data_IF_262414971932
#
_entry.id   IF_262414971932
#
_cell.length_a   1.000
_cell.length_b   1.000
_cell.length_c   1.000
_cell.angle_alpha   90.00
_cell.angle_beta   90.00
_cell.angle_gamma   90.00
#
_symmetry.space_group_name_H-M   'P 1'
#
loop_
_entity.id
_entity.type
_entity.pdbx_description
1 polymer ?
#
# COMPACT_ATOMS: atom_id res chain seq x y z
N UNK A 1 -12.66 3.80 16.03
CA UNK A 1 -11.68 2.56 16.15
C UNK A 1 -10.94 2.24 15.64
N UNK A 2 -9.21 2.22 15.36
CA UNK A 2 -8.54 1.78 14.30
C UNK A 2 -8.54 -0.04 14.87
N UNK A 3 -8.58 -0.95 13.84
CA UNK A 3 -8.41 -2.43 13.65
C UNK A 3 -6.99 -2.26 13.82
N UNK A 4 -6.50 -3.86 14.20
CA UNK A 4 -5.44 -4.38 14.03
C UNK A 4 -4.80 -4.06 12.78
N UNK A 5 -5.95 -4.57 11.63
CA UNK A 5 -5.63 -4.77 10.29
C UNK A 5 -5.49 -3.67 9.39
N UNK A 6 -6.46 -2.55 10.12
CA UNK A 6 -5.89 -0.83 9.42
C UNK A 6 -4.24 -0.58 9.99
N UNK A 7 -4.28 -0.95 10.90
CA UNK A 7 -2.48 -0.53 11.29
C UNK A 7 -1.41 -1.40 10.71
N UNK A 8 -1.88 -2.21 10.39
CA UNK A 8 -0.87 -2.81 9.72
C UNK A 8 -0.90 -2.85 8.54
N UNK A 9 -2.15 -2.49 7.71
CA UNK A 9 -2.20 -1.63 6.38
C UNK A 9 -1.26 -0.34 6.25
N UNK A 10 -1.98 0.41 7.12
CA UNK A 10 -1.24 1.71 7.46
C UNK A 10 0.23 1.80 7.16
N UNK A 11 0.91 0.72 8.05
CA UNK A 11 2.27 0.35 7.91
C UNK A 11 3.00 0.09 6.80
N UNK A 12 2.33 -0.80 6.32
CA UNK A 12 2.48 -1.22 4.92
C UNK A 12 2.65 0.14 3.72
N UNK A 13 1.41 0.44 3.07
CA UNK A 13 0.91 1.82 2.81
C UNK A 13 2.33 2.80 2.67
N UNK A 14 2.60 2.49 4.07
CA UNK A 14 3.80 3.87 4.31
C UNK A 14 4.92 3.71 3.99
N UNK A 15 5.42 2.41 4.23
CA UNK A 15 6.39 2.06 3.24
C UNK A 15 6.91 1.62 1.54
N UNK A 16 5.37 1.18 1.71
CA UNK A 16 5.21 1.46 0.41
C UNK A 16 5.40 2.73 -0.71
N UNK A 17 4.95 3.78 0.01
CA UNK A 17 4.76 5.36 -0.33
C UNK A 17 6.30 5.77 0.03
N UNK A 18 7.12 5.19 0.78
CA UNK A 18 8.72 5.63 0.48
C UNK A 18 9.33 4.85 -0.16
N UNK A 19 9.20 3.62 -1.21
CA UNK A 19 9.78 2.82 -1.83
C UNK A 19 10.60 2.34 -0.91
N UNK A 20 10.13 1.32 0.21
CA UNK A 20 10.52 0.35 1.58
C UNK A 20 10.97 -0.85 0.66
N UNK A 21 9.35 -0.65 0.12
CA UNK A 21 8.77 -2.09 -0.03
C UNK A 21 7.98 -1.89 -1.87
N UNK A 22 8.23 -3.51 -2.61
CA UNK A 22 7.35 -3.67 -3.46
C UNK A 22 6.30 -4.07 -2.73
N UNK A 23 5.14 -3.39 -3.80
CA UNK A 23 3.38 -3.63 -3.48
C UNK A 23 2.88 -5.07 -4.18
N UNK A 24 3.62 -5.72 -4.95
CA UNK A 24 3.55 -7.29 -5.16
C UNK A 24 4.06 -7.97 -4.66
N UNK A 25 5.33 -8.15 -4.10
CA UNK A 25 6.00 -8.94 -2.95
C UNK A 25 4.66 -8.61 -1.70
N UNK A 26 4.34 -7.39 -1.10
CA UNK A 26 3.44 -7.16 0.19
C UNK A 26 1.90 -7.90 -0.40
N UNK A 27 1.43 -7.87 -0.98
CA UNK A 27 0.50 -8.62 -1.66
C UNK A 27 0.33 -9.90 -1.35
N UNK A 28 1.07 -10.74 -2.05
CA UNK A 28 1.59 -11.82 -2.43
C UNK A 28 1.62 -12.51 -1.08
N UNK A 29 2.40 -11.78 -0.21
CA UNK A 29 2.57 -12.50 1.23
C UNK A 29 1.33 -12.13 2.22
N UNK A 30 0.59 -11.44 2.16
CA UNK A 30 -0.50 -10.48 3.19
C UNK A 30 -1.44 -10.00 2.46
N UNK A 31 -2.18 -10.90 1.31
CA UNK A 31 -3.24 -10.93 0.73
C UNK A 31 -4.65 -10.12 1.45
N UNK A 32 -4.76 -10.52 2.38
CA UNK A 32 -5.73 -9.87 3.43
C UNK A 32 -5.96 -7.98 3.56
N UNK A 33 -4.77 -7.63 2.88
CA UNK A 33 -4.31 -6.35 3.72
C UNK A 33 -4.48 -5.80 2.22
N UNK A 34 -4.53 -6.27 1.43
CA UNK A 34 -4.62 -5.49 -0.16
C UNK A 34 -6.01 -4.25 -0.58
N UNK A 35 -6.96 -4.80 -0.32
CA UNK A 35 -7.91 -3.81 -0.14
C UNK A 35 -8.03 -2.85 0.38
N UNK A 36 -7.28 -2.90 2.12
CA UNK A 36 -6.75 -1.72 2.85
C UNK A 36 -6.10 -0.70 2.39
N UNK A 37 -5.06 -1.55 1.66
CA UNK A 37 -3.50 -1.06 1.37
C UNK A 37 -3.86 -0.11 -0.07
N UNK A 38 -4.88 -0.35 -0.60
CA UNK A 38 -5.45 -0.46 -2.16
C UNK A 38 -5.99 1.70 -1.26
N UNK A 39 -7.00 1.05 -0.35
CA UNK A 39 -7.79 2.39 0.04
C UNK A 39 -6.61 3.70 0.46
N UNK A 40 -5.91 2.96 1.10
CA UNK A 40 -4.72 4.30 2.01
C UNK A 40 -3.83 4.90 0.46
N UNK A 41 -3.62 4.04 -0.14
CA UNK A 41 -2.97 4.78 -1.12
C UNK A 41 -3.74 5.24 -2.08
N UNK A 42 -4.48 4.87 -2.02
CA UNK A 42 -5.50 6.07 -3.29
C UNK A 42 -6.01 7.26 -2.54
N UNK A 43 -6.28 7.24 -0.97
CA UNK A 43 -6.27 8.44 -0.37
C UNK A 43 -5.21 9.53 -0.03
N UNK A 44 -4.20 8.99 -0.59
CA UNK A 44 -3.27 9.40 -0.33
C UNK A 44 -2.40 10.10 -1.73
N UNK A 45 -3.16 9.78 -3.31
CA UNK A 45 -2.88 10.27 -4.28
C UNK A 45 -1.82 9.14 -4.86
N UNK A 46 -1.25 8.71 -4.40
CA UNK A 46 -0.79 7.28 -5.05
C UNK A 46 -1.37 6.32 -5.93
N UNK A 47 -0.87 5.57 -6.71
CA UNK A 47 -1.02 4.81 -7.75
C UNK A 47 0.08 3.69 -7.60
N UNK A 48 -0.32 2.21 -8.15
CA UNK A 48 0.39 0.94 -8.38
C UNK A 48 0.82 0.98 -9.47
N UNK A 49 1.67 0.71 -9.65
CA UNK A 49 2.38 0.30 -11.00
C UNK A 49 2.66 -1.19 -11.36
N UNK A 50 2.66 -1.70 -12.85
CA UNK A 50 2.83 -3.34 -13.18
C UNK A 50 4.00 -3.47 -12.66
N UNK A 51 4.89 -3.02 -11.99
CA UNK A 51 6.16 -4.27 -11.58
C UNK A 51 6.07 -4.01 -9.93
N UNK A 52 4.64 -3.21 -9.45
CA UNK A 52 4.55 -3.20 -7.90
C UNK A 52 5.56 -1.83 -7.41
N UNK A 53 5.86 -0.83 -8.23
CA UNK A 53 6.64 0.15 -7.33
C UNK A 53 5.33 1.21 -7.56
N UNK A 54 5.01 1.90 -6.22
CA UNK A 54 4.49 3.28 -5.78
C UNK A 54 4.55 4.36 -6.37
N UNK A 55 3.76 5.30 -6.89
CA UNK A 55 4.55 6.70 -7.21
C UNK A 55 3.11 7.54 -7.00
N UNK A 56 3.29 8.65 -6.92
CA UNK A 56 2.34 9.74 -6.82
C UNK A 56 1.15 10.30 -7.96
N UNK A 57 0.04 10.26 -8.44
CA UNK A 57 -0.21 9.94 -9.35
C UNK A 57 -1.09 10.94 -9.96
N UNK A 58 0.06 11.92 -10.05
CA UNK A 58 0.15 13.60 -10.65
C UNK A 58 1.88 13.33 -11.08
N UNK A 59 2.16 12.54 -10.61
CA UNK A 59 3.99 12.72 -11.22
C UNK A 59 3.75 13.05 -12.67
#
# INVERSE_FOLDING_TARGET
VVERGDIMAAYFALRLENRKLNYNTVVQKFPQFKEDIDLILLADGYVVNDDGTVTLAQE
#
